data_IF_918918084533
#
_entry.id   IF_918918084533
#
_cell.length_a   1.000
_cell.length_b   1.000
_cell.length_c   1.000
_cell.angle_alpha   90.00
_cell.angle_beta   90.00
_cell.angle_gamma   90.00
#
_symmetry.space_group_name_H-M   'P 1'
#
loop_
_entity.id
_entity.type
_entity.pdbx_description
1 polymer ?
#
# COMPACT_ATOMS: atom_id res chain seq x y z
N UNK A 1 -47.23 -33.03 -10.00
CA UNK A 1 -45.19 -33.79 -9.37
C UNK A 1 -44.84 -32.02 -8.00
N UNK A 2 -44.65 -32.34 -7.19
CA UNK A 2 -44.61 -31.40 -6.14
C UNK A 2 -42.93 -31.23 -6.17
N UNK A 3 -42.67 -29.85 -6.50
CA UNK A 3 -41.63 -29.27 -6.63
C UNK A 3 -40.67 -28.95 -5.55
N UNK A 4 -39.86 -30.29 -4.84
CA UNK A 4 -39.00 -29.86 -3.67
C UNK A 4 -37.90 -29.32 -4.48
N UNK A 5 -37.43 -27.95 -4.18
CA UNK A 5 -36.15 -27.41 -4.41
C UNK A 5 -34.75 -28.35 -3.50
N UNK A 6 -33.84 -28.43 -5.18
CA UNK A 6 -32.52 -29.10 -4.77
C UNK A 6 -31.84 -28.93 -3.40
N UNK A 7 -31.96 -27.72 -3.22
CA UNK A 7 -31.24 -27.20 -1.95
C UNK A 7 -32.05 -27.55 -0.65
N UNK A 8 -33.40 -28.15 -0.64
CA UNK A 8 -34.15 -28.56 0.40
C UNK A 8 -33.36 -29.59 0.98
N UNK A 9 -33.38 -29.51 2.48
CA UNK A 9 -32.80 -30.99 3.36
C UNK A 9 -33.67 -32.09 3.08
N UNK A 10 -34.57 -32.12 2.79
CA UNK A 10 -35.61 -32.81 2.39
C UNK A 10 -36.01 -32.84 0.98
N UNK A 11 -34.49 -32.91 0.24
CA UNK A 11 -35.27 -33.02 -1.81
C UNK A 11 -34.67 -34.25 -2.01
N UNK A 12 -34.02 -35.11 -1.42
CA UNK A 12 -33.64 -36.44 -1.49
C UNK A 12 -35.18 -37.37 -1.22
N UNK A 13 -36.22 -36.59 -0.86
CA UNK A 13 -37.75 -37.54 -0.65
C UNK A 13 -38.19 -37.13 -1.96
N UNK A 14 -38.88 -38.08 -2.62
CA UNK A 14 -39.76 -38.35 -3.86
C UNK A 14 -41.47 -37.60 -3.69
N UNK A 15 -41.44 -37.48 -2.56
CA UNK A 15 -42.93 -37.23 -1.95
C UNK A 15 -42.91 -35.73 -1.63
N UNK A 16 -41.70 -35.30 -1.08
CA UNK A 16 -41.53 -34.06 -0.34
C UNK A 16 -42.10 -32.72 -1.51
N UNK A 17 -42.62 -32.35 -1.07
CA UNK A 17 -42.93 -30.82 -1.29
C UNK A 17 -42.75 -29.78 -0.45
N UNK A 18 -41.87 -28.79 -0.80
CA UNK A 18 -41.68 -27.39 0.06
C UNK A 18 -42.59 -26.88 0.33
N UNK A 19 -42.50 -26.80 1.89
CA UNK A 19 -43.71 -25.28 2.07
C UNK A 19 -42.94 -24.27 2.29
N UNK A 20 -43.51 -23.46 2.58
CA UNK A 20 -42.66 -22.06 3.27
C UNK A 20 -42.01 -21.52 3.88
N UNK A 21 -41.79 -22.29 5.27
CA UNK A 21 -40.46 -22.69 5.59
C UNK A 21 -39.36 -23.02 5.37
N UNK A 22 -39.72 -24.35 4.68
CA UNK A 22 -38.45 -24.84 3.85
C UNK A 22 -37.50 -23.90 2.31
N UNK A 23 -38.80 -22.99 1.77
CA UNK A 23 -38.07 -21.79 1.06
C UNK A 23 -37.88 -20.52 1.53
N UNK A 24 -37.93 -20.45 2.90
CA UNK A 24 -37.76 -19.30 3.59
C UNK A 24 -36.51 -19.43 3.56
N UNK A 25 -36.21 -20.52 4.29
CA UNK A 25 -34.76 -21.03 4.83
C UNK A 25 -33.79 -21.68 3.85
N UNK A 26 -34.13 -21.74 2.91
CA UNK A 26 -32.99 -21.62 1.27
C UNK A 26 -33.14 -19.81 0.95
N UNK A 27 -34.00 -19.57 0.69
CA UNK A 27 -33.62 -17.95 0.95
C UNK A 27 -33.23 -17.30 1.37
N UNK A 28 -33.30 -17.32 2.99
CA UNK A 28 -32.38 -17.11 4.07
C UNK A 28 -30.75 -17.32 3.97
N UNK A 29 -30.73 -18.74 3.41
CA UNK A 29 -29.23 -19.27 3.38
C UNK A 29 -28.71 -18.26 1.87
N UNK A 30 -29.30 -18.65 1.22
CA UNK A 30 -29.06 -17.67 0.12
C UNK A 30 -28.71 -16.49 0.37
N UNK A 31 -29.09 -15.44 1.26
CA UNK A 31 -28.71 -14.29 1.83
C UNK A 31 -27.61 -14.01 2.13
N UNK A 32 -27.01 -14.95 3.09
CA UNK A 32 -26.14 -15.25 4.14
C UNK A 32 -24.96 -15.14 3.31
N UNK A 33 -25.18 -16.24 2.12
CA UNK A 33 -23.92 -16.50 0.98
C UNK A 33 -23.45 -15.25 0.30
N UNK A 34 -24.79 -14.38 -0.06
CA UNK A 34 -24.75 -13.11 -0.90
C UNK A 34 -24.37 -12.07 -0.03
N UNK A 35 -24.22 -11.69 1.10
CA UNK A 35 -24.02 -10.89 2.15
C UNK A 35 -22.94 -11.41 2.64
N UNK A 36 -22.51 -12.24 3.06
CA UNK A 36 -20.66 -12.91 3.53
C UNK A 36 -19.46 -13.06 2.00
N UNK A 37 -20.22 -12.65 0.88
CA UNK A 37 -19.24 -12.77 -0.13
C UNK A 37 -18.39 -11.59 -0.02
N UNK A 38 -17.18 -11.62 0.11
CA UNK A 38 -16.35 -10.43 -0.05
C UNK A 38 -16.12 -9.75 -1.01
N UNK A 39 -16.64 -8.36 -0.77
CA UNK A 39 -16.42 -7.12 -1.85
C UNK A 39 -15.74 -7.48 -2.76
N UNK A 40 -14.40 -8.19 -2.97
CA UNK A 40 -13.42 -8.55 -3.99
C UNK A 40 -13.89 -9.27 -4.94
N UNK A 41 -15.59 -9.72 -4.63
CA UNK A 41 -15.75 -11.25 -5.77
C UNK A 41 -17.58 -10.31 -6.11
N UNK A 42 -17.67 -9.10 -5.45
CA UNK A 42 -18.98 -8.30 -6.21
C UNK A 42 -18.40 -7.92 -7.77
N UNK A 43 -19.35 -8.63 -8.60
CA UNK A 43 -18.36 -7.86 -10.42
C UNK A 43 -18.72 -6.64 -10.49
N UNK A 44 -17.70 -5.77 -11.42
CA UNK A 44 -17.72 -4.49 -11.59
C UNK A 44 -18.93 -3.84 -11.40
N UNK A 45 -18.96 -2.50 -10.28
CA UNK A 45 -20.40 -2.11 -10.30
C UNK A 45 -21.42 -1.92 -11.59
N UNK A 46 -22.28 -2.32 -11.82
CA UNK A 46 -23.42 -2.03 -12.98
C UNK A 46 -23.27 -0.42 -13.36
N UNK A 47 -23.30 0.50 -12.23
CA UNK A 47 -23.39 1.78 -12.18
C UNK A 47 -22.00 2.20 -12.62
N UNK A 48 -21.56 2.82 -13.89
CA UNK A 48 -20.17 3.20 -14.20
C UNK A 48 -20.17 4.20 -13.64
N UNK A 49 -19.18 5.24 -12.70
CA UNK A 49 -18.97 5.98 -12.32
C UNK A 49 -17.81 6.66 -13.20
N UNK A 50 -18.03 6.35 -14.37
CA UNK A 50 -16.80 6.65 -15.44
C UNK A 50 -17.46 7.66 -16.22
N UNK A 51 -17.34 9.30 -16.69
CA UNK A 51 -17.77 9.69 -17.97
C UNK A 51 -17.08 9.16 -19.12
N UNK A 52 -18.10 8.85 -19.82
CA UNK A 52 -17.64 8.11 -21.58
C UNK A 52 -16.37 8.82 -21.91
N UNK A 53 -16.08 9.89 -21.74
CA UNK A 53 -15.15 10.83 -22.54
C UNK A 53 -13.44 10.72 -21.41
N UNK A 54 -13.99 9.95 -20.47
CA UNK A 54 -12.65 10.00 -19.85
C UNK A 54 -11.65 8.76 -20.53
N UNK A 55 -10.05 9.64 -20.12
CA UNK A 55 -9.42 8.50 -20.40
C UNK A 55 -9.21 7.65 -19.97
N UNK A 56 -9.60 7.55 -18.92
CA UNK A 56 -9.45 5.94 -17.98
C UNK A 56 -10.94 5.24 -18.26
N UNK A 57 -11.99 5.55 -19.44
CA UNK A 57 -12.96 4.76 -19.04
C UNK A 57 -12.73 3.74 -19.33
N UNK A 58 -11.91 3.06 -19.88
CA UNK A 58 -11.76 1.20 -20.76
C UNK A 58 -11.79 0.73 -19.34
N UNK A 59 -11.32 1.08 -18.07
CA UNK A 59 -10.89 0.55 -16.77
C UNK A 59 -12.38 0.38 -15.91
N UNK A 60 -12.98 -0.63 -15.99
CA UNK A 60 -14.00 -0.90 -15.61
C UNK A 60 -14.40 -0.40 -13.53
N UNK A 61 -13.22 -0.47 -12.87
CA UNK A 61 -12.72 -0.07 -11.75
C UNK A 61 -12.35 1.20 -11.60
N UNK A 62 -12.23 2.05 -12.14
CA UNK A 62 -12.06 4.05 -12.25
C UNK A 62 -12.81 4.16 -11.70
N UNK A 63 -12.78 5.62 -11.42
CA UNK A 63 -13.61 6.15 -10.85
C UNK A 63 -13.76 7.72 -11.20
N UNK A 64 -14.29 8.42 -12.14
CA UNK A 64 -13.91 9.98 -12.16
C UNK A 64 -13.43 10.66 -11.27
N UNK A 65 -11.98 11.34 -11.32
CA UNK A 65 -11.77 12.50 -10.19
C UNK A 65 -11.68 14.00 -10.92
N UNK A 66 -11.93 14.70 -9.73
CA UNK A 66 -11.90 16.04 -10.29
C UNK A 66 -10.79 16.12 -11.51
N UNK A 67 -9.95 15.52 -11.67
CA UNK A 67 -8.65 16.23 -12.97
C UNK A 67 -9.13 15.57 -14.06
N UNK A 68 -10.10 14.27 -14.02
CA UNK A 68 -10.92 13.42 -15.07
C UNK A 68 -11.98 14.85 -15.69
N UNK A 69 -12.77 15.51 -14.50
CA UNK A 69 -14.13 16.15 -15.12
C UNK A 69 -13.09 17.36 -15.51
N UNK A 70 -12.04 17.79 -14.94
CA UNK A 70 -11.63 19.37 -15.46
C UNK A 70 -10.18 19.20 -16.83
N UNK A 71 -10.25 17.48 -17.04
CA UNK A 71 -9.69 17.69 -18.73
C UNK A 71 -10.82 17.02 -19.46
N UNK A 72 -12.01 16.57 -19.21
CA UNK A 72 -13.15 16.46 -20.39
C UNK A 72 -13.27 17.70 -20.61
N UNK A 73 -13.97 19.16 -19.18
CA UNK A 73 -14.16 20.06 -20.35
C UNK A 73 -13.38 20.87 -20.43
N UNK A 74 -11.99 20.74 -20.74
CA UNK A 74 -10.91 21.34 -21.41
C UNK A 74 -10.89 20.72 -22.98
N UNK A 75 -11.32 19.78 -23.37
CA UNK A 75 -11.03 19.09 -24.38
C UNK A 75 -12.67 19.79 -25.34
N UNK A 76 -13.90 19.81 -24.30
CA UNK A 76 -14.97 19.97 -25.05
C UNK A 76 -15.26 21.57 -25.30
N UNK A 77 -14.18 22.01 -24.55
CA UNK A 77 -13.94 23.67 -25.17
C UNK A 77 -12.71 23.85 -26.15
N UNK A 78 -12.03 22.59 -25.91
CA UNK A 78 -11.12 22.86 -27.24
C UNK A 78 -11.90 22.60 -28.49
N UNK A 79 -12.55 21.42 -28.70
CA UNK A 79 -13.67 20.80 -29.32
C UNK A 79 -14.66 21.99 -29.71
N UNK A 80 -15.15 22.63 -29.24
CA UNK A 80 -16.20 23.83 -29.32
C UNK A 80 -15.22 25.19 -29.96
N UNK A 81 -14.14 24.82 -29.89
CA UNK A 81 -12.81 26.66 -30.34
C UNK A 81 -12.39 25.72 -32.05
N UNK A 82 -12.04 24.74 -32.26
CA UNK A 82 -12.29 23.92 -33.69
C UNK A 82 -10.44 24.10 -34.03
N UNK A 83 -9.83 23.73 -32.82
CA UNK A 83 -8.57 23.30 -32.82
C UNK A 83 -8.35 21.79 -32.77
N UNK A 84 -7.46 21.28 -33.74
CA UNK A 84 -7.59 19.71 -33.63
C UNK A 84 -6.12 19.79 -32.74
N UNK A 85 -6.52 18.69 -31.98
CA UNK A 85 -5.80 18.06 -31.08
C UNK A 85 -4.45 17.20 -31.11
N UNK A 86 -3.55 17.60 -31.20
CA UNK A 86 -2.07 16.44 -30.97
C UNK A 86 -2.36 15.31 -29.96
N UNK A 87 -2.23 14.02 -30.39
CA UNK A 87 -2.26 12.80 -29.96
C UNK A 87 -0.66 13.30 -28.51
N UNK A 88 -1.18 13.03 -27.45
CA UNK A 88 -0.09 13.22 -26.48
C UNK A 88 0.40 11.46 -26.07
N UNK A 89 1.17 10.89 -26.90
CA UNK A 89 1.34 9.07 -27.25
C UNK A 89 1.14 8.66 -26.36
N UNK A 90 0.98 7.56 -25.78
CA UNK A 90 0.69 6.81 -25.03
C UNK A 90 2.37 6.09 -24.65
N UNK A 91 2.34 5.97 -23.06
CA UNK A 91 3.86 5.50 -22.73
C UNK A 91 3.31 4.31 -22.63
N UNK A 92 4.21 3.38 -22.97
CA UNK A 92 4.08 1.87 -23.26
C UNK A 92 5.61 1.85 -24.42
N UNK A 93 6.83 0.94 -23.13
CA UNK A 93 7.60 -0.15 -24.23
C UNK A 93 8.96 0.24 -24.33
N UNK A 94 10.00 0.20 -23.73
CA UNK A 94 11.47 -0.62 -23.55
C UNK A 94 11.83 -0.18 -24.92
N UNK A 95 12.98 -0.03 -24.94
CA UNK A 95 14.38 -0.43 -25.81
C UNK A 95 14.95 0.31 -26.45
N UNK A 96 16.61 0.43 -26.66
CA UNK A 96 17.55 0.98 -27.06
C UNK A 96 17.97 2.35 -27.23
N UNK A 97 18.89 2.93 -26.59
CA UNK A 97 19.52 4.54 -27.28
C UNK A 97 20.34 4.04 -28.11
N UNK A 98 20.52 5.19 -29.43
CA UNK A 98 21.46 5.05 -30.18
C UNK A 98 22.61 6.06 -29.67
N UNK A 99 23.91 5.87 -29.59
CA UNK A 99 24.65 6.66 -29.95
C UNK A 99 25.24 7.67 -30.81
N UNK A 100 25.16 9.05 -30.24
CA UNK A 100 25.72 9.93 -31.36
C UNK A 100 27.00 10.64 -30.47
N UNK A 101 28.00 10.62 -31.23
CA UNK A 101 29.27 11.01 -31.66
C UNK A 101 28.77 12.55 -31.99
N UNK A 102 29.99 13.86 -31.12
CA UNK A 102 30.09 14.57 -31.84
C UNK A 102 31.81 14.99 -30.87
N UNK A 103 33.01 14.82 -32.03
CA UNK A 103 34.33 15.43 -31.52
C UNK A 103 34.09 16.85 -32.14
N UNK A 104 35.11 17.29 -30.97
CA UNK A 104 36.53 18.42 -31.69
C UNK A 104 37.61 18.40 -31.09
N UNK A 105 38.72 18.67 -30.59
CA UNK A 105 39.85 18.13 -31.00
C UNK A 105 41.00 18.93 -30.45
N UNK A 106 42.02 18.20 -29.72
CA UNK A 106 43.72 18.56 -29.35
C UNK A 106 43.57 19.63 -28.29
N UNK A 107 44.20 20.02 -27.58
CA UNK A 107 45.80 19.36 -26.93
C UNK A 107 46.08 19.70 -26.09
N UNK A 108 47.07 18.83 -24.94
CA UNK A 108 48.04 18.84 -24.56
C UNK A 108 48.69 19.37 -23.12
N UNK A 109 49.31 18.36 -22.71
CA UNK A 109 50.75 18.13 -21.87
C UNK A 109 49.82 18.64 -20.16
N UNK A 110 50.27 17.54 -19.14
CA UNK A 110 51.07 17.26 -18.32
C UNK A 110 51.64 18.30 -17.42
N UNK A 111 51.64 17.89 -16.06
CA UNK A 111 52.41 17.72 -14.76
C UNK A 111 52.58 19.39 -13.77
N UNK A 112 52.46 19.23 -12.58
CA UNK A 112 52.85 19.28 -11.45
C UNK A 112 52.90 20.90 -11.22
N UNK A 113 52.59 21.36 -10.61
CA UNK A 113 52.96 21.96 -9.04
C UNK A 113 52.10 22.15 -7.90
N UNK A 114 52.11 21.34 -6.38
CA UNK A 114 51.53 21.87 -5.82
C UNK A 114 51.67 23.35 -5.19
N UNK A 115 50.88 24.37 -5.15
CA UNK A 115 50.80 25.24 -4.45
C UNK A 115 48.78 26.07 -3.80
N UNK A 116 49.14 25.46 -2.23
CA UNK A 116 47.80 25.77 -1.39
C UNK A 116 47.85 27.48 -1.60
N UNK A 117 47.02 27.78 -1.92
CA UNK A 117 46.56 29.09 -1.69
C UNK A 117 45.28 29.78 -2.65
N UNK A 118 44.11 29.67 -2.09
CA UNK A 118 42.94 30.88 -2.43
C UNK A 118 42.59 30.67 -3.67
N UNK A 119 41.57 29.59 -3.78
CA UNK A 119 40.92 29.16 -4.89
C UNK A 119 39.51 30.20 -5.04
N UNK A 120 40.02 31.05 -5.35
CA UNK A 120 39.24 32.09 -6.37
C UNK A 120 39.87 33.75 -7.28
N UNK A 121 40.29 32.84 -7.81
CA UNK A 121 40.89 33.86 -9.30
C UNK A 121 39.30 34.19 -10.01
N UNK A 122 39.52 36.08 -9.92
CA UNK A 122 38.55 36.64 -11.34
C UNK A 122 37.02 36.23 -11.31
N UNK A 123 36.50 36.36 -10.70
CA UNK A 123 35.33 36.72 -10.74
C UNK A 123 34.94 38.26 -9.65
N UNK A 124 34.45 39.60 -10.55
CA UNK A 124 33.98 40.53 -9.90
C UNK A 124 33.35 40.09 -8.87
N UNK A 125 32.91 41.04 -7.81
CA UNK A 125 32.10 40.79 -6.66
C UNK A 125 30.73 40.74 -7.00
N UNK A 126 30.13 41.54 -7.81
CA UNK A 126 28.72 40.70 -8.86
C UNK A 126 28.95 39.48 -8.87
N UNK A 127 29.83 39.05 -9.88
CA UNK A 127 29.95 37.13 -10.00
C UNK A 127 29.74 36.34 -8.90
N UNK A 128 30.29 37.13 -8.01
CA UNK A 128 30.74 36.32 -6.67
C UNK A 128 29.19 36.16 -5.79
N UNK A 129 28.65 36.89 -5.73
CA UNK A 129 27.24 37.38 -5.44
C UNK A 129 26.00 36.56 -5.97
N UNK A 130 26.28 36.46 -7.10
CA UNK A 130 25.50 35.43 -8.14
C UNK A 130 25.78 34.26 -8.39
N UNK A 131 26.92 33.49 -7.89
CA UNK A 131 27.57 32.38 -8.19
C UNK A 131 27.11 31.68 -6.27
N UNK A 132 27.06 32.87 -5.35
CA UNK A 132 26.50 32.25 -4.06
C UNK A 132 25.19 32.23 -4.29
N UNK A 133 24.35 33.44 -4.56
CA UNK A 133 23.07 33.16 -4.66
C UNK A 133 22.52 32.09 -5.38
N UNK A 134 23.31 31.69 -6.71
CA UNK A 134 22.80 29.97 -7.24
C UNK A 134 23.07 28.95 -6.53
N UNK A 135 24.36 28.98 -5.83
CA UNK A 135 24.50 28.03 -4.49
C UNK A 135 23.26 27.85 -3.64
N UNK A 136 22.66 29.01 -3.46
CA UNK A 136 21.70 28.89 -2.67
C UNK A 136 20.50 28.38 -2.64
N UNK A 137 20.07 28.99 -3.93
CA UNK A 137 19.12 28.67 -5.17
C UNK A 137 18.57 27.11 -5.26
N UNK A 138 20.20 26.21 -5.45
CA UNK A 138 20.13 25.20 -5.86
C UNK A 138 20.21 24.09 -4.65
N UNK A 139 20.66 24.59 -3.45
CA UNK A 139 20.63 24.08 -2.09
C UNK A 139 19.16 24.52 -1.59
N UNK A 140 18.70 25.31 -1.99
CA UNK A 140 17.01 25.72 -1.84
C UNK A 140 16.14 24.55 -2.45
N UNK A 141 16.61 24.53 -3.58
CA UNK A 141 15.60 23.29 -4.43
C UNK A 141 15.99 21.77 -4.16
N UNK A 142 17.37 21.34 -3.74
CA UNK A 142 17.44 20.09 -3.27
C UNK A 142 16.97 20.04 -1.90
N UNK A 143 16.43 20.75 -1.00
CA UNK A 143 15.97 21.11 0.31
C UNK A 143 14.46 20.67 0.60
N UNK A 144 14.07 21.59 -0.62
CA UNK A 144 12.87 20.95 -0.82
C UNK A 144 12.25 20.03 -1.00
N UNK A 145 13.13 19.20 -1.99
CA UNK A 145 13.09 17.95 -2.86
C UNK A 145 13.31 17.04 -1.71
N UNK A 146 14.31 16.86 -0.63
CA UNK A 146 14.58 16.32 -0.04
C UNK A 146 13.40 15.85 0.99
N UNK A 147 12.66 17.23 1.37
CA UNK A 147 11.57 17.46 2.56
C UNK A 147 10.29 16.54 1.80
N UNK A 148 9.88 17.26 1.10
CA UNK A 148 8.81 16.23 -0.10
C UNK A 148 9.32 14.61 -0.53
N UNK A 149 10.08 14.22 -0.19
CA UNK A 149 10.81 12.68 -0.15
C UNK A 149 10.76 12.39 0.94
N UNK A 150 10.75 13.20 2.09
CA UNK A 150 11.24 12.69 3.40
C UNK A 150 9.77 12.48 3.72
N UNK A 151 9.22 13.58 3.77
CA UNK A 151 7.28 13.56 4.34
C UNK A 151 6.79 12.29 2.98
N UNK A 152 7.47 12.24 1.81
CA UNK A 152 6.15 10.80 1.33
C UNK A 152 6.99 9.77 1.52
N UNK A 153 8.85 9.57 2.45
CA UNK A 153 8.62 8.59 3.26
C UNK A 153 8.10 8.17 4.53
N UNK A 154 8.05 9.58 5.22
CA UNK A 154 7.13 9.31 6.77
C UNK A 154 5.41 8.63 6.00
N UNK A 155 4.34 9.16 5.79
CA UNK A 155 3.31 9.14 5.07
C UNK A 155 2.81 8.09 4.12
N UNK A 156 4.26 7.15 3.53
CA UNK A 156 4.21 5.92 2.85
C UNK A 156 3.86 5.15 4.28
N UNK A 157 2.91 4.79 4.32
CA UNK A 157 2.59 3.07 5.34
C UNK A 157 3.77 2.13 5.28
N UNK A 158 4.31 2.01 6.77
CA UNK A 158 5.76 1.12 6.91
C UNK A 158 4.94 -0.31 6.31
N UNK A 159 5.05 -0.46 5.33
CA UNK A 159 3.87 -1.89 4.90
C UNK A 159 4.01 -2.51 5.68
N UNK A 160 2.99 -3.10 6.92
CA UNK A 160 2.64 -4.31 7.40
C UNK A 160 3.01 -5.66 6.66
N UNK A 161 4.45 -6.04 7.16
CA UNK A 161 4.56 -6.96 6.49
C UNK A 161 3.84 -8.18 7.01
N UNK A 162 2.95 -8.39 5.36
CA UNK A 162 2.07 -9.26 5.47
C UNK A 162 2.30 -10.93 5.65
N UNK A 163 2.47 -11.15 7.22
CA UNK A 163 2.79 -12.57 7.89
C UNK A 163 4.31 -12.45 8.06
N UNK A 164 4.25 -11.66 9.25
CA UNK A 164 5.48 -11.90 10.01
C UNK A 164 5.69 -13.01 10.27
N UNK A 165 6.82 -13.88 9.72
CA UNK A 165 6.59 -15.61 10.05
C UNK A 165 6.90 -15.39 11.65
N UNK A 166 6.43 -16.87 12.20
CA UNK A 166 6.17 -17.16 13.62
C UNK A 166 7.53 -16.64 14.19
N UNK A 167 8.23 -16.88 13.66
CA UNK A 167 10.02 -17.63 14.02
C UNK A 167 10.46 -16.16 14.07
N UNK A 168 10.11 -14.99 12.98
CA UNK A 168 10.34 -13.15 13.32
C UNK A 168 9.48 -13.22 14.91
N UNK A 169 8.25 -13.13 14.99
CA UNK A 169 7.77 -12.70 15.83
C UNK A 169 8.32 -13.74 17.09
N UNK A 170 8.25 -14.26 17.16
CA UNK A 170 9.14 -14.61 18.76
C UNK A 170 10.32 -14.07 18.60
N UNK A 171 11.50 -13.76 17.65
CA UNK A 171 12.37 -13.19 17.72
C UNK A 171 12.16 -11.51 18.08
N UNK A 172 11.11 -11.00 17.44
CA UNK A 172 11.09 -9.50 17.73
C UNK A 172 10.61 -9.64 19.18
N UNK A 173 9.56 -10.65 19.82
CA UNK A 173 8.94 -10.68 21.19
C UNK A 173 10.18 -10.22 22.20
N UNK A 174 11.36 -11.96 21.95
CA UNK A 174 12.42 -11.97 22.44
C UNK A 174 13.19 -10.47 22.83
N UNK A 175 13.78 -9.86 21.71
CA UNK A 175 14.31 -8.70 21.62
C UNK A 175 13.49 -7.75 22.21
N UNK A 176 12.42 -7.54 21.75
CA UNK A 176 11.60 -6.60 23.22
C UNK A 176 11.69 -6.57 24.71
N UNK A 177 11.79 -7.93 24.95
CA UNK A 177 11.90 -8.34 26.22
C UNK A 177 13.13 -8.36 26.77
N UNK A 178 14.14 -8.70 26.06
CA UNK A 178 15.44 -8.44 26.35
C UNK A 178 15.96 -7.08 26.38
N UNK A 179 15.31 -6.23 25.45
CA UNK A 179 15.52 -4.46 25.79
C UNK A 179 14.99 -4.31 27.35
N UNK A 180 14.01 -4.61 27.51
CA UNK A 180 12.99 -4.10 28.77
C UNK A 180 13.87 -4.72 30.01
N UNK A 181 14.48 -5.92 30.04
CA UNK A 181 15.36 -6.55 30.79
C UNK A 181 16.38 -5.46 31.02
N UNK A 182 17.22 -5.34 30.01
CA UNK A 182 18.18 -5.08 30.25
C UNK A 182 18.47 -3.28 30.64
N UNK A 183 17.34 -2.62 30.68
CA UNK A 183 17.06 -1.22 30.84
C UNK A 183 16.61 -1.21 32.26
N UNK A 184 15.92 -2.53 33.01
CA UNK A 184 15.91 -2.98 34.28
C UNK A 184 17.16 -3.19 35.24
N UNK A 185 18.28 -3.68 34.16
CA UNK A 185 19.47 -4.54 34.85
C UNK A 185 18.78 -5.76 35.47
N UNK A 186 18.25 -6.34 34.52
CA UNK A 186 17.71 -7.61 34.75
C UNK A 186 18.39 -8.80 33.43
N UNK A 187 18.97 -9.80 33.64
CA UNK A 187 18.83 -10.90 32.97
C UNK A 187 17.42 -12.05 32.50
N UNK A 188 17.73 -12.52 31.02
CA UNK A 188 16.89 -13.40 30.57
C UNK A 188 16.25 -14.05 31.40
N UNK A 189 17.31 -15.05 32.45
CA UNK A 189 16.69 -15.89 33.11
C UNK A 189 15.25 -15.33 34.51
N UNK A 190 15.44 -14.20 34.20
CA UNK A 190 14.71 -13.04 35.63
C UNK A 190 13.34 -12.53 35.10
N UNK A 191 13.45 -13.15 33.33
CA UNK A 191 12.19 -12.53 32.96
C UNK A 191 10.76 -12.48 33.45
N UNK A 192 10.60 -13.11 34.32
CA UNK A 192 9.36 -13.77 35.65
C UNK A 192 9.24 -12.26 36.37
N UNK A 193 10.45 -12.23 36.65
CA UNK A 193 10.02 -10.29 37.82
C UNK A 193 9.51 -9.63 37.43
N UNK A 194 9.25 -9.23 35.70
CA UNK A 194 8.52 -8.27 35.28
C UNK A 194 7.17 -8.50 35.02
N UNK A 195 6.43 -9.98 35.29
CA UNK A 195 5.22 -10.18 35.15
C UNK A 195 4.58 -9.82 36.53
N UNK A 196 3.43 -8.95 36.52
CA UNK A 196 2.20 -8.49 37.13
C UNK A 196 2.02 -10.06 38.26
N UNK A 197 1.61 -10.17 39.34
CA UNK A 197 0.74 -11.00 39.94
C UNK A 197 -0.10 -11.38 39.43
N UNK A 198 -1.15 -10.63 38.90
CA UNK A 198 -2.29 -10.78 38.20
C UNK A 198 -1.88 -11.69 36.75
N UNK A 199 -1.12 -11.27 35.91
CA UNK A 199 -0.49 -12.09 35.00
C UNK A 199 0.12 -13.07 35.33
N UNK A 200 0.68 -13.59 36.86
CA UNK A 200 1.19 -14.82 36.66
C UNK A 200 -0.23 -15.42 37.23
N UNK A 201 -1.07 -15.58 38.25
CA UNK A 201 -2.36 -16.05 38.89
C UNK A 201 -3.28 -15.99 37.68
N UNK A 202 -3.13 -15.04 36.29
CA UNK A 202 -4.29 -15.52 35.13
C UNK A 202 -3.68 -16.91 34.42
N UNK A 203 -1.92 -16.69 34.64
CA UNK A 203 -1.38 -17.77 33.92
C UNK A 203 -1.45 -19.03 34.62
N UNK A 204 -1.65 -19.49 36.33
CA UNK A 204 -1.89 -20.43 36.77
C UNK A 204 -3.16 -20.82 36.71
N UNK A 205 -4.45 -19.91 36.79
CA UNK A 205 -5.58 -20.42 36.30
C UNK A 205 -6.32 -20.46 35.30
N UNK A 206 -5.27 -20.49 34.10
CA UNK A 206 -5.51 -21.53 32.98
C UNK A 206 -4.73 -22.41 32.89
N UNK A 207 -4.38 -23.23 33.50
CA UNK A 207 -3.51 -24.39 33.89
C UNK A 207 -3.80 -25.50 34.33
N UNK A 208 -4.66 -24.90 35.53
CA UNK A 208 -5.89 -25.40 36.35
C UNK A 208 -7.19 -25.66 35.13
N UNK A 209 -7.60 -27.05 34.66
CA UNK A 209 -7.73 -27.21 33.58
C UNK A 209 -9.14 -27.29 34.58
N UNK A 210 -10.32 -26.30 33.90
CA UNK A 210 -11.66 -26.36 34.72
C UNK A 210 -12.28 -27.57 34.31
N UNK A 211 -12.90 -28.70 35.14
CA UNK A 211 -13.24 -29.94 35.32
C UNK A 211 -14.18 -30.16 33.90
N UNK A 212 -14.16 -31.24 32.88
CA UNK A 212 -15.02 -31.14 32.00
C UNK A 212 -16.37 -30.80 32.10
N UNK A 213 -17.03 -30.30 31.80
CA UNK A 213 -18.39 -29.97 31.57
C UNK A 213 -19.21 -30.79 31.86
N UNK A 214 -20.16 -31.59 33.02
CA UNK A 214 -20.62 -32.27 33.10
C UNK A 214 -21.38 -32.88 32.10
N UNK A 215 -21.11 -34.07 31.87
CA UNK A 215 -21.74 -34.86 31.00
C UNK A 215 -21.20 -35.22 29.87
N UNK A 216 -20.07 -34.85 29.29
CA UNK A 216 -18.87 -35.04 28.37
C UNK A 216 -17.81 -36.56 28.98
N UNK A 217 -18.47 -37.17 29.90
CA UNK A 217 -17.68 -39.01 30.30
C UNK A 217 -18.57 -40.11 30.11
N UNK A 218 -19.79 -39.59 28.87
CA UNK A 218 -20.93 -40.48 28.86
C UNK A 218 -20.58 -40.73 27.10
N UNK A 219 -19.64 -41.35 26.94
CA UNK A 219 -19.12 -41.74 25.37
C UNK A 219 -18.38 -42.91 24.97
#
# INVERSE_FOLDING_TARGET
>A
MGKSEPECVNSSNPAHECNDYCLNKIAEAKRRLLEEQPDSWKGPPEDRTVHPDCINASNPYHGCSEYCFKKIADANAAAERGEPEKPAGGSGKSGVAPEQADGDDHSGQQEDAATADDGYPQMTEKQKKLFELQLKMNEARKANQQAMVAEKKSMEPRGESRGISKEKWLEDRKKKIGKLLDSNGLDMSKSYMLDTQDMAEAKYKKWEKEPAPHGWDAF
#
